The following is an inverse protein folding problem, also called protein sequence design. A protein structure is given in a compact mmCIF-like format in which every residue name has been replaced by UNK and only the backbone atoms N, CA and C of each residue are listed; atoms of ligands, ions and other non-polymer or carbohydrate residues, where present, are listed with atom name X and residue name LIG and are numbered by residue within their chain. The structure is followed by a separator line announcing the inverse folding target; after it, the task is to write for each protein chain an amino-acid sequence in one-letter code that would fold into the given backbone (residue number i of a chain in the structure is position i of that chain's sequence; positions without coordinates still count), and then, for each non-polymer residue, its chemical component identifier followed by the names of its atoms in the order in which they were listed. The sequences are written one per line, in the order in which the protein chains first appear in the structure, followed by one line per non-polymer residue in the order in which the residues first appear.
data_IF_453507097808
#
_entry.id   IF_453507097808
#
_cell.length_a   1.000
_cell.length_b   1.000
_cell.length_c   1.000
_cell.angle_alpha   90.00
_cell.angle_beta   90.00
_cell.angle_gamma   90.00
#
_symmetry.space_group_name_H-M   'P 1'
#
loop_
_entity.id
_entity.type
_entity.pdbx_description
1 polymer ?
#
# COMPACT_ATOMS: atom_id res chain seq x y z
N UNK A 1 -1.03 -24.04 10.58
CA UNK A 1 -1.81 -23.89 9.90
C UNK A 1 -0.92 -23.18 8.37
N UNK A 2 -1.43 -23.72 7.10
CA UNK A 2 -0.10 -23.21 5.97
C UNK A 2 -0.67 -21.59 5.35
N UNK A 3 -1.69 -21.02 5.50
CA UNK A 3 -2.09 -20.29 5.43
C UNK A 3 -3.14 -19.22 7.13
N UNK A 4 -2.81 -18.19 7.84
CA UNK A 4 -2.91 -17.38 8.76
C UNK A 4 -4.46 -16.33 7.99
N UNK A 5 -5.84 -16.94 8.36
CA UNK A 5 -7.02 -16.23 7.80
C UNK A 5 -7.13 -14.54 7.72
N UNK A 6 -6.09 -14.13 8.74
CA UNK A 6 -5.69 -12.95 8.53
C UNK A 6 -5.04 -12.01 6.98
N UNK A 7 -3.93 -12.76 6.83
CA UNK A 7 -3.05 -12.56 5.50
C UNK A 7 -4.58 -12.73 4.31
N UNK A 8 -5.26 -13.63 4.11
CA UNK A 8 -6.44 -13.59 2.93
C UNK A 8 -7.42 -12.20 2.91
N UNK A 9 -7.70 -11.72 4.30
CA UNK A 9 -8.80 -10.96 4.51
C UNK A 9 -7.70 -9.10 4.59
N UNK A 10 -6.85 -9.14 4.91
CA UNK A 10 -6.12 -8.23 4.37
C UNK A 10 -5.95 -7.90 2.53
N UNK A 11 -4.74 -8.98 2.06
CA UNK A 11 -5.19 -9.20 0.79
C UNK A 11 -6.27 -8.87 0.18
N UNK A 12 -7.71 -9.35 -0.08
CA UNK A 12 -9.24 -9.42 -0.07
C UNK A 12 -9.38 -7.55 0.23
N UNK A 13 -9.06 -7.11 1.29
CA UNK A 13 -8.99 -5.84 1.75
C UNK A 13 -8.06 -4.74 0.46
N UNK A 14 -7.06 -5.38 0.20
CA UNK A 14 -5.87 -4.62 -0.53
C UNK A 14 -6.47 -5.01 -2.29
N UNK A 15 -6.87 -6.06 -2.27
CA UNK A 15 -7.15 -5.87 -3.96
C UNK A 15 -8.65 -5.18 -3.97
N UNK A 16 -9.59 -5.04 -2.92
CA UNK A 16 -10.92 -3.82 -2.99
C UNK A 16 -10.16 -2.67 -3.02
N UNK A 17 -9.75 -1.92 -2.44
CA UNK A 17 -8.71 -0.70 -2.64
C UNK A 17 -8.23 -0.48 -3.84
N UNK A 18 -7.72 -1.61 -4.19
CA UNK A 18 -7.01 -1.25 -5.69
C UNK A 18 -7.97 -0.99 -6.52
N UNK A 19 -9.34 -2.02 -7.06
CA UNK A 19 -10.33 -2.22 -7.60
C UNK A 19 -11.04 -0.69 -7.79
N UNK A 20 -11.33 -0.13 -6.41
CA UNK A 20 -11.82 0.64 -6.33
C UNK A 20 -11.78 2.42 -6.87
N UNK A 21 -10.04 1.68 -6.54
CA UNK A 21 -8.95 3.51 -7.07
C UNK A 21 -8.85 3.19 -8.43
N UNK A 22 -8.66 1.80 -9.36
CA UNK A 22 -9.13 1.58 -11.12
C UNK A 22 -10.29 2.36 -11.43
N UNK A 23 -11.45 2.16 -11.05
CA UNK A 23 -12.63 2.70 -11.22
C UNK A 23 -12.73 3.93 -11.04
N UNK A 24 -12.37 4.93 -10.11
CA UNK A 24 -12.19 5.82 -9.90
C UNK A 24 -11.43 6.61 -10.84
N UNK A 25 -9.70 6.13 -11.22
CA UNK A 25 -9.36 6.49 -12.33
C UNK A 25 -9.76 6.20 -13.64
N UNK A 26 -10.43 5.67 -13.89
CA UNK A 26 -11.57 5.30 -15.01
C UNK A 26 -12.47 6.46 -15.30
N UNK A 27 -13.01 7.17 -14.21
CA UNK A 27 -14.18 7.81 -14.24
C UNK A 27 -13.74 9.20 -14.39
N UNK A 28 -12.46 9.56 -14.00
CA UNK A 28 -11.31 10.81 -14.08
C UNK A 28 -10.56 10.60 -15.23
N UNK A 29 -10.16 9.97 -15.80
CA UNK A 29 -9.52 10.22 -17.11
C UNK A 29 -9.46 11.02 -18.15
N UNK A 30 -10.64 11.64 -17.82
CA UNK A 30 -11.37 12.94 -19.04
C UNK A 30 -9.95 14.37 -18.46
N UNK A 31 -9.94 14.30 -17.07
CA UNK A 31 -9.28 15.10 -16.69
C UNK A 31 -7.44 15.15 -16.71
N UNK A 32 -6.88 13.96 -16.97
CA UNK A 32 -6.15 13.87 -17.16
C UNK A 32 -5.36 13.28 -15.61
N UNK A 33 -6.00 13.35 -14.89
CA UNK A 33 -5.46 12.83 -13.60
C UNK A 33 -5.33 11.59 -13.36
N UNK A 34 -4.22 11.08 -13.41
CA UNK A 34 -4.08 9.54 -12.72
C UNK A 34 -3.80 9.47 -10.97
N UNK A 35 -4.50 8.96 -10.14
CA UNK A 35 -4.79 8.25 -8.84
C UNK A 35 -3.65 7.24 -8.37
N UNK A 36 -2.31 7.19 -8.06
CA UNK A 36 -1.77 5.85 -7.49
C UNK A 36 -1.90 6.00 -6.11
N UNK A 37 -2.89 5.04 -5.66
CA UNK A 37 -3.24 4.64 -4.27
C UNK A 37 -2.44 3.20 -4.13
N UNK A 38 -1.51 3.32 -3.67
CA UNK A 38 -0.81 1.90 -2.94
C UNK A 38 -0.31 1.89 -1.95
N UNK A 39 -0.08 2.72 -1.19
CA UNK A 39 0.94 3.19 -0.13
C UNK A 39 -0.01 2.38 1.35
N UNK A 40 -1.20 2.31 1.10
CA UNK A 40 -1.72 1.84 2.70
C UNK A 40 -1.93 0.39 2.71
N UNK A 41 -1.64 -0.20 1.29
CA UNK A 41 -1.78 -1.75 1.01
C UNK A 41 -0.61 -2.62 2.31
N UNK A 42 0.29 -1.84 2.37
CA UNK A 42 1.86 -2.34 3.16
C UNK A 42 1.33 -2.49 4.74
N UNK A 43 1.08 -1.19 4.86
CA UNK A 43 1.23 -0.19 5.86
C UNK A 43 0.73 -1.28 7.48
N UNK A 44 -0.33 -1.59 7.49
CA UNK A 44 -1.26 -2.68 8.11
C UNK A 44 -0.42 -4.11 8.24
N UNK A 45 -0.73 -4.87 7.12
CA UNK A 45 0.06 -6.12 7.16
C UNK A 45 1.23 -5.80 7.59
N UNK A 46 2.39 -5.30 7.63
CA UNK A 46 3.64 -5.02 8.10
C UNK A 46 3.88 -4.43 9.67
N UNK A 47 2.64 -3.63 9.85
CA UNK A 47 2.71 -3.63 11.12
C UNK A 47 1.58 -4.58 12.41
N UNK A 48 0.93 -5.24 11.76
CA UNK A 48 0.22 -5.89 12.82
C UNK A 48 -0.01 -7.74 12.39
N UNK A 49 0.36 -8.36 11.35
CA UNK A 49 0.88 -9.29 11.01
C UNK A 49 1.89 -10.25 11.26
N UNK A 50 1.86 -11.56 11.80
CA UNK A 50 3.16 -11.88 12.06
C UNK A 50 4.02 -12.25 10.95
N UNK A 51 5.46 -12.47 11.17
CA UNK A 51 6.56 -12.94 9.84
C UNK A 51 5.95 -13.36 8.91
N UNK A 52 5.01 -15.10 8.61
CA UNK A 52 4.62 -15.81 7.70
C UNK A 52 3.44 -15.05 6.89
N UNK A 53 2.63 -14.94 7.87
CA UNK A 53 1.56 -14.16 7.39
C UNK A 53 1.64 -12.87 6.79
N UNK A 54 2.47 -11.70 7.03
CA UNK A 54 2.85 -10.64 6.17
C UNK A 54 3.56 -11.11 5.14
N UNK A 55 4.87 -11.55 4.93
CA UNK A 55 5.32 -12.26 3.57
C UNK A 55 3.87 -12.54 2.42
N UNK A 56 3.63 -13.38 2.81
CA UNK A 56 2.38 -13.92 2.40
C UNK A 56 1.28 -12.66 1.27
N UNK A 57 0.88 -12.22 2.59
CA UNK A 57 0.04 -11.01 2.22
C UNK A 57 0.70 -10.07 1.08
N UNK A 58 2.11 -9.87 1.39
CA UNK A 58 3.06 -8.39 0.76
C UNK A 58 3.08 -9.03 -0.89
N UNK A 59 3.27 -10.63 -0.79
CA UNK A 59 3.79 -11.04 -1.93
C UNK A 59 2.34 -11.27 -2.95
N UNK A 60 1.57 -11.42 -2.29
CA UNK A 60 0.15 -11.87 -2.67
C UNK A 60 -0.15 -10.13 -3.29
N UNK A 61 -0.36 -9.43 -2.65
CA UNK A 61 -0.79 -7.74 -2.85
C UNK A 61 0.55 -7.76 -4.12
N UNK A 62 1.66 -7.59 -4.03
CA UNK A 62 2.61 -7.25 -5.23
C UNK A 62 2.25 -7.76 -6.23
N UNK A 63 1.78 -9.07 -6.50
CA UNK A 63 1.40 -9.93 -7.83
C UNK A 63 0.53 -9.44 -8.44
N UNK A 64 -0.51 -9.02 -7.24
CA UNK A 64 -2.03 -8.53 -7.86
C UNK A 64 -1.88 -6.92 -8.49
N UNK A 65 -1.12 -6.28 -7.58
CA UNK A 65 -0.62 -5.12 -8.38
C UNK A 65 0.25 -4.89 -9.62
N UNK A 66 0.99 -5.71 -9.37
CA UNK A 66 1.88 -5.71 -10.90
C UNK A 66 1.24 -6.80 -11.84
N UNK A 67 -0.06 -7.53 -11.63
CA UNK A 67 -1.21 -7.94 -12.94
C UNK A 67 -1.61 -6.68 -13.11
N UNK A 68 -2.31 -5.99 -12.42
CA UNK A 68 -3.69 -5.01 -12.63
C UNK A 68 -3.25 -4.26 -13.49
N UNK A 69 -2.00 -3.03 -13.12
CA UNK A 69 -1.31 -1.99 -13.73
C UNK A 69 -0.44 -2.13 -14.60
N UNK A 70 -0.59 -1.31 -15.48
CA UNK A 70 0.29 -1.83 -16.90
C UNK A 70 2.28 -1.18 -16.42
N UNK A 71 2.80 -1.76 -15.35
CA UNK A 71 3.60 -1.83 -15.13
C UNK A 71 4.98 -2.89 -15.73
N UNK A 72 6.20 -3.09 -15.59
CA UNK A 72 7.05 -3.98 -15.60
C UNK A 72 6.58 -4.98 -14.26
N UNK A 73 5.78 -6.46 -14.84
CA UNK A 73 6.00 -7.14 -13.79
C UNK A 73 7.29 -7.48 -12.75
N UNK A 74 6.85 -7.73 -11.64
CA UNK A 74 7.61 -7.67 -10.61
C UNK A 74 8.15 -6.52 -9.77
N UNK A 75 8.08 -5.18 -10.53
CA UNK A 75 8.38 -3.65 -10.03
C UNK A 75 7.86 -3.39 -8.74
N UNK A 76 6.32 -3.99 -8.90
CA UNK A 76 5.73 -3.43 -7.40
C UNK A 76 5.62 -5.08 -6.40
N UNK A 77 5.79 -5.93 -6.91
CA UNK A 77 5.60 -7.20 -6.33
C UNK A 77 7.13 -6.75 -5.23
N UNK A 78 8.65 -6.57 -6.22
CA UNK A 78 9.59 -6.95 -5.27
C UNK A 78 10.02 -5.29 -4.51
N UNK A 79 9.40 -4.05 -4.85
CA UNK A 79 9.18 -2.48 -4.26
C UNK A 79 8.39 -3.30 -2.73
N UNK A 80 7.37 -3.86 -2.76
CA UNK A 80 6.15 -3.82 -1.91
C UNK A 80 7.53 -5.06 -0.74
N UNK A 81 7.84 -5.98 -1.09
CA UNK A 81 8.77 -6.49 -0.44
C UNK A 81 9.68 -5.98 0.37
N UNK A 82 10.69 -5.20 -0.79
CA UNK A 82 11.56 -4.03 -0.12
C UNK A 82 10.95 -3.03 1.17
N UNK A 83 10.22 -2.28 0.60
CA UNK A 83 9.60 -1.85 1.92
C UNK A 83 8.43 -1.87 2.97
N UNK A 84 7.57 -2.98 2.62
CA UNK A 84 7.48 -3.70 4.10
C UNK A 84 8.35 -4.45 4.75
N UNK A 85 9.00 -5.21 4.46
CA UNK A 85 10.64 -5.43 5.02
C UNK A 85 10.69 -4.17 6.48
N UNK A 86 11.45 -2.83 5.45
CA UNK A 86 11.59 -1.87 6.49
C UNK A 86 11.10 -1.73 7.15
N UNK A 87 9.31 -1.41 6.83
CA UNK A 87 7.95 -1.07 7.97
C UNK A 87 8.44 -2.57 9.13
N UNK A 88 8.08 -3.38 8.49
CA UNK A 88 8.10 -4.97 9.70
C UNK A 88 9.24 -4.22 10.58
N UNK A 89 10.60 -3.94 9.95
CA UNK A 89 12.04 -3.78 10.97
C UNK A 89 11.46 -2.90 11.92
N UNK A 90 10.73 -1.89 12.05
CA UNK A 90 10.95 -0.36 12.39
C UNK A 90 9.59 -0.63 13.28
N UNK A 91 8.87 -1.78 13.21
CA UNK A 91 7.23 -1.76 14.07
C UNK A 91 7.64 -1.79 15.58
N UNK A 92 8.29 -2.02 15.79
CA UNK A 92 8.24 -1.37 17.01
C UNK A 92 8.53 -0.14 17.52
N UNK A 93 8.91 0.48 17.51
CA UNK A 93 8.69 2.08 17.44
C UNK A 93 7.67 2.38 16.87
N UNK A 94 6.71 2.17 15.46
CA UNK A 94 5.70 2.50 14.89
C UNK A 94 4.99 2.24 15.71
N UNK A 95 4.76 1.12 16.95
CA UNK A 95 3.36 0.61 17.58
C UNK A 95 3.75 1.50 18.52
N UNK A 96 4.95 1.79 19.25
CA UNK A 96 5.08 2.39 20.57
C UNK A 96 4.65 3.92 20.63
N UNK A 97 4.69 4.68 19.34
CA UNK A 97 3.88 5.97 19.32
C UNK A 97 2.15 6.23 18.60
N UNK A 98 1.93 6.95 18.96
CA UNK A 98 0.37 7.46 18.98
C UNK A 98 -0.07 7.04 17.34
N UNK A 99 -1.64 6.81 17.82
CA UNK A 99 -2.08 6.51 16.03
C UNK A 99 -2.12 6.86 14.91
N UNK A 100 -1.25 7.87 14.62
CA UNK A 100 -0.93 9.02 13.19
C UNK A 100 -0.12 8.36 12.39
N UNK A 101 0.79 7.22 12.62
CA UNK A 101 2.21 6.36 12.02
C UNK A 101 1.30 5.85 11.14
N UNK A 102 0.54 4.67 11.18
CA UNK A 102 0.06 4.26 9.73
C UNK A 102 -0.25 5.25 8.94
N UNK A 103 -0.61 6.51 9.03
CA UNK A 103 -1.15 7.12 7.44
C UNK A 103 0.14 8.09 7.04
N UNK A 104 1.32 8.38 8.02
CA UNK A 104 2.51 9.17 7.34
C UNK A 104 2.92 7.82 7.04
N UNK A 105 2.98 6.76 7.09
CA UNK A 105 3.50 5.70 6.55
C UNK A 105 3.07 5.38 5.15
N UNK A 106 1.69 5.54 4.90
CA UNK A 106 1.10 4.89 3.97
C UNK A 106 1.17 6.38 2.71
N UNK A 107 1.78 7.38 3.09
CA UNK A 107 2.03 8.60 2.30
C UNK A 107 3.41 8.42 1.77
N UNK A 108 4.63 7.98 3.25
CA UNK A 108 6.16 7.62 2.50
C UNK A 108 6.21 6.27 1.47
N UNK A 109 5.22 5.81 1.59
CA UNK A 109 5.01 4.40 0.85
C UNK A 109 4.35 4.68 -0.94
N UNK A 110 3.61 5.23 -0.60
CA UNK A 110 2.70 6.22 -1.65
C UNK A 110 4.01 6.62 -2.84
N UNK A 111 4.67 7.70 -2.07
CA UNK A 111 5.65 8.18 -2.67
C UNK A 111 6.71 7.74 -3.16
N UNK A 112 6.97 6.92 -2.49
CA UNK A 112 8.01 5.53 -2.72
C UNK A 112 7.53 4.71 -4.11
N UNK A 113 6.37 4.29 -4.17
CA UNK A 113 6.16 3.70 -5.22
C UNK A 113 5.49 4.64 -6.79
N UNK A 114 5.27 5.94 -6.22
CA UNK A 114 5.25 6.96 -7.39
C UNK A 114 7.01 7.34 -8.20
N UNK A 115 8.12 7.35 -6.88
CA UNK A 115 9.24 6.93 -7.75
C UNK A 115 10.13 6.01 -8.40
N UNK A 116 9.15 4.61 -7.75
CA UNK A 116 9.65 3.32 -8.38
C UNK A 116 8.81 3.67 -9.80
N UNK A 117 7.60 3.92 -10.33
CA UNK A 117 6.92 4.08 -11.27
C UNK A 117 7.82 4.88 -12.52
N UNK A 118 8.29 5.92 -11.68
CA UNK A 118 8.85 7.40 -12.59
C UNK A 118 10.16 7.03 -13.01
N UNK A 119 11.06 6.25 -11.94
CA UNK A 119 12.39 5.58 -12.66
C UNK A 119 11.87 4.65 -13.48
N UNK A 120 11.52 3.42 -13.18
CA UNK A 120 11.08 2.67 -14.08
C UNK A 120 10.80 2.70 -15.64
N UNK A 121 9.67 3.57 -15.43
CA UNK A 121 8.94 3.63 -16.56
C UNK A 121 9.29 5.18 -17.31
N UNK A 122 9.67 6.10 -16.97
CA UNK A 122 9.87 7.67 -17.01
C UNK A 122 11.79 7.74 -17.50
N UNK A 123 12.22 6.96 -18.14
CA UNK A 123 13.86 7.10 -18.09
C UNK A 123 13.87 8.39 -19.24
N UNK A 124 12.93 7.76 -20.67
CA UNK A 124 12.84 7.87 -21.72
C UNK A 124 12.16 9.52 -22.19
N UNK A 125 11.62 9.76 -20.97
CA UNK A 125 10.76 11.52 -20.88
C UNK A 125 11.33 12.02 -19.96
N UNK A 126 12.84 12.17 -19.31
CA UNK A 126 13.30 12.73 -18.19
C UNK A 126 13.79 14.34 -18.46
N UNK A 127 13.93 14.27 -20.02
CA UNK A 127 13.75 15.44 -20.03
C UNK A 127 12.44 16.36 -20.70
N UNK A 128 11.34 15.92 -20.56
CA UNK A 128 9.90 16.56 -21.28
C UNK A 128 9.27 17.38 -20.43
N UNK A 129 9.22 18.71 -20.38
CA UNK A 129 8.59 19.20 -19.12
C UNK A 129 7.03 18.58 -18.36
N UNK A 130 6.10 17.94 -19.39
CA UNK A 130 4.97 17.43 -19.67
C UNK A 130 5.35 16.46 -18.38
N UNK A 131 5.83 15.40 -18.98
CA UNK A 131 6.77 14.38 -17.84
C UNK A 131 5.88 14.84 -16.51
N UNK A 132 7.13 15.68 -16.01
CA UNK A 132 7.05 16.07 -14.95
C UNK A 132 6.10 16.76 -14.18
N UNK A 133 5.38 17.90 -15.24
CA UNK A 133 4.12 18.07 -14.71
C UNK A 133 3.14 16.91 -14.49
N UNK A 134 2.96 16.05 -15.07
CA UNK A 134 2.33 14.64 -14.54
C UNK A 134 2.35 14.15 -13.54
N UNK A 135 4.12 13.79 -13.26
CA UNK A 135 4.55 13.36 -12.26
C UNK A 135 3.79 14.09 -10.65
N UNK A 136 4.01 15.47 -10.69
CA UNK A 136 3.43 16.40 -9.82
C UNK A 136 1.77 16.36 -9.72
N UNK A 137 1.72 16.42 -10.79
CA UNK A 137 -0.11 16.35 -10.41
C UNK A 137 -0.22 14.67 -10.15
N UNK A 138 0.06 13.61 -10.68
CA UNK A 138 -0.37 12.48 -10.01
C UNK A 138 0.01 12.42 -8.25
N UNK A 139 1.56 12.88 -8.06
CA UNK A 139 1.88 12.86 -6.60
C UNK A 139 0.81 13.58 -5.85
N UNK A 140 0.61 15.14 -6.24
CA UNK A 140 -0.36 16.03 -5.73
C UNK A 140 -1.94 15.12 -5.14
N UNK A 141 -2.66 14.75 -6.33
CA UNK A 141 -3.39 14.15 -6.53
C UNK A 141 -3.68 12.99 -4.97
N UNK A 142 -2.94 12.19 -5.68
CA UNK A 142 -2.61 11.14 -5.36
C UNK A 142 -2.51 11.07 -3.00
N UNK A 143 -2.01 12.23 -2.99
CA UNK A 143 -1.72 12.05 -1.88
C UNK A 143 -2.74 13.03 -1.08
N UNK A 144 -3.65 14.26 -1.99
CA UNK A 144 -4.91 14.70 -1.72
C UNK A 144 -5.98 13.89 -0.81
N UNK A 145 -6.35 12.64 -2.10
CA UNK A 145 -6.68 11.41 -1.78
C UNK A 145 -6.23 10.75 -0.91
N UNK A 146 -5.32 10.92 -0.41
CA UNK A 146 -4.62 9.86 0.74
C UNK A 146 -5.02 9.88 2.25
N UNK A 147 -4.98 11.51 2.34
CA UNK A 147 -5.48 12.04 3.13
C UNK A 147 -6.83 11.60 3.40
N UNK A 148 -7.85 11.36 2.93
CA UNK A 148 -9.03 10.87 2.99
C UNK A 148 -9.50 9.58 3.12
N UNK A 149 -8.46 8.78 1.97
CA UNK A 149 -8.73 7.24 1.76
C UNK A 149 -7.84 6.37 3.31
N UNK A 150 -7.02 6.64 3.58
CA UNK A 150 -5.90 5.98 4.97
C UNK A 150 -6.64 5.90 5.86
N UNK A 151 -7.36 7.18 6.14
CA UNK A 151 -8.25 6.94 7.79
C UNK A 151 -9.00 5.94 7.56
N UNK A 152 -9.48 6.10 6.19
CA UNK A 152 -11.00 5.14 6.10
C UNK A 152 -10.72 3.91 5.86
N UNK A 153 -9.60 3.44 5.10
CA UNK A 153 -9.15 2.08 4.36
C UNK A 153 -8.83 0.97 5.81
N UNK A 154 -7.80 2.41 7.22
CA UNK A 154 -7.16 1.69 7.85
C UNK A 154 -8.16 1.07 9.22
N UNK A 155 -9.44 2.15 9.01
CA UNK A 155 -10.39 1.64 10.45
C UNK A 155 -11.44 0.47 9.94
N UNK A 156 -11.45 0.45 7.98
CA UNK A 156 -12.07 -0.68 7.61
C UNK A 156 -11.68 -1.80 8.08
N UNK A 157 -10.16 -1.94 7.79
CA UNK A 157 -9.37 -3.35 7.65
C UNK A 157 -9.61 -3.27 9.35
N UNK A 158 -9.33 -2.71 10.35
CA UNK A 158 -9.33 -2.86 12.18
C UNK A 158 -11.01 -3.50 12.32
N UNK A 159 -11.88 -2.44 11.04
CA UNK A 159 -13.20 -3.58 11.54
C UNK A 159 -13.22 -4.75 11.16
N UNK A 160 -12.36 -5.22 10.10
CA UNK A 160 -12.57 -6.37 9.55
C UNK A 160 -11.91 -7.51 10.70
N UNK A 161 -10.80 -7.35 11.51
CA UNK A 161 -10.74 -8.23 12.49
C UNK A 161 -11.53 -8.07 13.37
N UNK A 162 -12.29 -7.06 14.19
CA UNK A 162 -13.37 -7.20 14.81
C UNK A 162 -14.65 -8.31 13.81
N UNK A 163 -15.36 -7.71 13.12
CA UNK A 163 -16.32 -8.85 12.42
C UNK A 163 -15.78 -9.73 11.98
N UNK A 164 -14.20 -10.78 12.35
CA UNK A 164 -14.04 -11.76 12.06
C UNK A 164 -13.51 -12.24 13.38
N UNK A 165 -13.53 -11.84 14.43
CA UNK A 165 -13.32 -11.97 15.35
C UNK A 165 -11.48 -12.19 15.62
N UNK A 166 -11.05 -11.65 14.85
CA UNK A 166 -9.33 -11.81 14.54
C UNK A 166 -8.33 -11.23 15.53
N UNK A 167 -7.34 -11.44 16.43
CA UNK A 167 -6.67 -10.64 17.22
C UNK A 167 -5.66 -9.74 16.11
N UNK A 168 -5.71 -9.05 16.95
CA UNK A 168 -4.49 -7.46 16.40
C UNK A 168 -3.65 -7.72 16.96
N UNK A 169 -3.07 -8.52 17.48
CA UNK A 169 -1.91 -8.41 17.82
C UNK A 169 -0.98 -9.80 17.40
N UNK A 170 0.41 -9.94 17.01
CA UNK A 170 1.17 -10.33 16.54
C UNK A 170 1.66 -11.41 17.51
N UNK A 171 1.34 -12.64 17.04
CA UNK A 171 1.83 -13.80 18.31
C UNK A 171 3.37 -13.38 18.34
N UNK A 172 4.76 -12.79 17.41
CA UNK A 172 5.66 -12.74 17.63
C UNK A 172 6.55 -11.68 17.98
N UNK A 173 5.67 -10.98 19.22
CA UNK A 173 6.58 -9.67 19.74
C UNK A 173 6.14 -11.23 21.08
N UNK A 174 7.69 -10.19 21.92
CA UNK A 174 7.84 -11.31 23.12
C UNK A 174 6.80 -10.59 24.44
N UNK A 175 6.31 -11.02 25.02
CA UNK A 175 5.66 -10.75 26.25
C UNK A 175 6.02 -9.59 26.57
N UNK A 176 4.96 -8.49 26.85
CA UNK A 176 5.15 -7.38 27.61
C UNK A 176 5.03 -7.50 28.62
#
# INVERSE_FOLDING_TARGET
MFLDPRSILLFGANALLLYLTMLINSAIVGWSIYLLILGPMLVFPALYLGHKSYFTCTLLTGLWVDSALPSGFGLFTLGFLFAGAFIFQMRIRFRAEHNYHPIFLAHGVNIFCILLVTLAMGITYINSLGFWMQVFVTSLASHLALLIVAPWFFNFERMLFVLCRLDSEPEDLPFR
#
